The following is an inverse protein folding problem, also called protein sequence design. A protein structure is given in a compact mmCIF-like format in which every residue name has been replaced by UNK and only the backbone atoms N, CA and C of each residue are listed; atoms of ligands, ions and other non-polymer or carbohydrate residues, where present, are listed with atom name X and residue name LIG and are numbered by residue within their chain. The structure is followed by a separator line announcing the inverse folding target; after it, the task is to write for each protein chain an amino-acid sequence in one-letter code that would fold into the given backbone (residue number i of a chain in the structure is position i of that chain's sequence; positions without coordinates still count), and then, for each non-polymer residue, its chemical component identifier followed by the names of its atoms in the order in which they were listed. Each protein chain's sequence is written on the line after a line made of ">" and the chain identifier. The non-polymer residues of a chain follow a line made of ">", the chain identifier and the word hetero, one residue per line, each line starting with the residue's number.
data_IF_975143803980
#
_entry.id   IF_975143803980
#
_cell.length_a   1.000
_cell.length_b   1.000
_cell.length_c   1.000
_cell.angle_alpha   90.00
_cell.angle_beta   90.00
_cell.angle_gamma   90.00
#
_symmetry.space_group_name_H-M   'P 1'
#
loop_
_entity.id
_entity.type
_entity.pdbx_description
1 polymer ?
#
# COMPACT_ATOMS: atom_id res chain seq x y z
N UNK A 1 -4.52 -22.05 -10.67
CA UNK A 1 -5.45 -21.24 -11.75
C UNK A 1 -5.16 -20.16 -12.35
N UNK A 2 -5.49 -19.99 -14.03
CA UNK A 2 -5.25 -18.77 -14.54
C UNK A 2 -4.75 -17.28 -14.86
N UNK A 3 -4.42 -16.84 -14.83
CA UNK A 3 -4.18 -15.15 -14.76
C UNK A 3 -3.67 -15.02 -16.09
N UNK A 4 -5.09 -14.56 -16.77
CA UNK A 4 -5.08 -13.99 -18.05
C UNK A 4 -4.38 -12.90 -18.65
N UNK A 5 -3.45 -13.35 -19.73
CA UNK A 5 -2.81 -11.47 -20.60
C UNK A 5 -4.05 -11.21 -20.82
N UNK A 6 -3.71 -9.91 -20.85
CA UNK A 6 -4.49 -8.76 -21.71
C UNK A 6 -3.53 -7.34 -21.74
N UNK A 7 -2.58 -8.01 -22.86
CA UNK A 7 -1.74 -6.80 -23.63
C UNK A 7 -1.60 -7.12 -24.88
N UNK A 8 -2.25 -6.91 -25.99
CA UNK A 8 -1.87 -6.94 -27.29
C UNK A 8 -2.85 -6.39 -28.28
N UNK A 9 -3.15 -5.76 -29.00
CA UNK A 9 -3.88 -5.75 -30.26
C UNK A 9 -3.50 -4.23 -30.82
N UNK A 10 -2.63 -3.55 -31.83
CA UNK A 10 -2.93 -2.52 -32.55
C UNK A 10 -1.67 -3.33 -33.20
N UNK A 11 -2.07 -3.72 -34.93
CA UNK A 11 -0.73 -4.04 -35.92
C UNK A 11 -1.15 -3.13 -36.98
N UNK A 12 -0.01 -2.59 -37.41
CA UNK A 12 -0.21 -2.17 -38.90
C UNK A 12 1.46 -2.68 -39.18
N UNK A 13 1.30 -2.96 -40.42
CA UNK A 13 2.22 -3.70 -41.52
C UNK A 13 3.27 -2.53 -42.39
N UNK A 14 4.01 -3.06 -42.47
CA UNK A 14 4.81 -1.98 -43.88
C UNK A 14 6.61 -2.10 -43.63
N UNK A 15 7.31 -2.79 -44.25
CA UNK A 15 8.54 -3.71 -44.44
C UNK A 15 9.61 -2.07 -44.68
N UNK A 16 10.39 -2.63 -44.12
CA UNK A 16 12.19 -2.27 -44.61
C UNK A 16 13.23 -3.02 -43.46
N UNK A 17 13.47 -3.81 -44.60
CA UNK A 17 15.04 -4.71 -44.12
C UNK A 17 16.50 -3.77 -43.81
N UNK A 18 16.12 -2.78 -42.98
CA UNK A 18 17.13 -2.15 -43.02
C UNK A 18 18.07 -1.24 -42.18
N UNK A 19 17.96 -1.30 -40.86
CA UNK A 19 18.16 -0.79 -39.61
C UNK A 19 18.01 -2.05 -38.37
N UNK A 20 18.83 -2.85 -38.45
CA UNK A 20 18.36 -3.78 -37.32
C UNK A 20 19.51 -3.83 -35.90
N UNK A 21 20.57 -1.86 -36.20
CA UNK A 21 21.67 -2.18 -35.04
C UNK A 21 21.48 -1.37 -34.38
N UNK A 22 20.42 0.04 -34.27
CA UNK A 22 20.26 1.03 -33.76
C UNK A 22 18.65 0.97 -32.77
N UNK A 23 17.63 0.03 -33.25
CA UNK A 23 16.39 0.27 -32.47
C UNK A 23 16.62 -0.90 -31.23
N UNK A 24 17.64 -1.57 -30.97
CA UNK A 24 17.35 -2.66 -29.94
C UNK A 24 17.91 -1.66 -28.53
N UNK A 25 18.11 -0.77 -28.35
CA UNK A 25 18.26 0.15 -27.36
C UNK A 25 17.10 0.82 -26.85
N UNK A 26 16.28 0.49 -26.98
CA UNK A 26 14.79 1.43 -27.10
C UNK A 26 13.47 0.84 -26.20
N UNK A 27 13.73 -0.83 -26.48
CA UNK A 27 13.09 -1.36 -25.49
C UNK A 27 13.31 -2.63 -24.84
N UNK A 28 14.16 -2.08 -23.71
CA UNK A 28 14.67 -2.94 -22.62
C UNK A 28 13.69 -2.96 -21.11
N UNK A 29 12.47 -4.11 -21.53
CA UNK A 29 11.61 -4.00 -20.75
C UNK A 29 12.37 -4.03 -19.30
N UNK A 30 11.61 -3.10 -18.28
CA UNK A 30 12.00 -2.99 -16.92
C UNK A 30 12.41 -4.16 -16.75
N UNK A 31 13.46 -4.46 -16.04
CA UNK A 31 13.46 -5.87 -14.61
C UNK A 31 12.87 -5.87 -14.01
N UNK A 32 11.66 -6.45 -13.65
CA UNK A 32 11.08 -5.69 -12.42
C UNK A 32 11.69 -5.72 -10.97
N UNK A 33 12.75 -7.61 -11.19
CA UNK A 33 13.29 -7.28 -9.94
C UNK A 33 14.45 -6.31 -9.90
N UNK A 34 15.23 -5.96 -10.98
CA UNK A 34 16.03 -4.87 -11.08
C UNK A 34 14.93 -3.80 -10.24
N UNK A 35 14.31 -2.93 -10.78
CA UNK A 35 13.00 -2.20 -10.22
C UNK A 35 12.88 -2.24 -8.58
N UNK A 36 12.18 -3.22 -8.10
CA UNK A 36 12.42 -3.61 -7.33
C UNK A 36 14.06 -3.81 -6.01
N UNK A 37 15.02 -4.53 -6.15
CA UNK A 37 15.96 -4.04 -5.38
C UNK A 37 16.31 -2.47 -5.52
N UNK A 38 16.13 -1.49 -6.66
CA UNK A 38 16.44 -0.44 -6.89
C UNK A 38 15.52 0.40 -5.70
N UNK A 39 14.76 -0.18 -5.46
CA UNK A 39 13.99 0.46 -4.45
C UNK A 39 14.44 0.89 -3.23
N UNK A 40 14.94 -0.05 -2.73
CA UNK A 40 15.97 0.18 -1.38
C UNK A 40 17.01 0.89 -1.17
N UNK A 41 18.00 1.16 -2.55
CA UNK A 41 18.54 2.18 -2.71
C UNK A 41 18.35 3.51 -2.78
N UNK A 42 17.25 3.72 -2.70
CA UNK A 42 16.41 5.29 -2.79
C UNK A 42 16.35 6.13 -1.38
N UNK A 43 16.91 7.37 -1.22
CA UNK A 43 16.80 8.44 -0.33
C UNK A 43 15.63 8.21 0.16
N UNK A 44 14.94 7.85 -0.30
CA UNK A 44 13.28 7.94 0.28
C UNK A 44 13.38 6.71 1.37
N UNK A 45 13.77 5.46 0.98
CA UNK A 45 13.87 4.27 1.45
C UNK A 45 14.35 4.53 2.90
N UNK A 46 15.74 5.32 2.33
CA UNK A 46 16.67 5.29 3.46
C UNK A 46 16.27 6.23 4.70
N UNK A 47 15.73 7.33 4.04
CA UNK A 47 15.03 8.22 5.22
C UNK A 47 14.51 7.67 6.15
N UNK A 48 13.19 7.04 5.24
CA UNK A 48 12.01 6.23 6.37
C UNK A 48 13.16 5.24 7.24
N UNK A 49 13.88 4.05 6.83
CA UNK A 49 14.85 3.24 7.89
C UNK A 49 15.53 4.01 8.68
N UNK A 50 16.13 5.70 8.37
CA UNK A 50 16.65 6.07 9.33
C UNK A 50 15.79 6.88 10.65
N UNK A 51 14.64 7.69 9.57
CA UNK A 51 13.68 8.06 10.73
C UNK A 51 13.06 6.82 11.85
N UNK A 52 12.93 5.45 11.34
CA UNK A 52 12.80 4.25 12.22
C UNK A 52 13.70 4.36 13.01
N UNK A 53 14.79 4.09 12.59
CA UNK A 53 16.14 3.73 13.86
C UNK A 53 16.01 4.82 15.08
N UNK A 54 15.68 6.13 14.55
CA UNK A 54 16.07 7.35 15.45
C UNK A 54 14.64 6.72 17.05
N UNK A 55 13.69 6.65 16.45
CA UNK A 55 12.55 6.53 17.28
C UNK A 55 12.91 5.17 18.22
N UNK A 56 13.30 4.08 17.72
CA UNK A 56 13.92 2.51 18.44
C UNK A 56 14.59 3.10 19.53
N UNK A 57 16.29 3.99 18.85
CA UNK A 57 16.65 4.32 19.52
C UNK A 57 16.25 5.11 20.80
N UNK A 58 16.11 6.21 20.86
CA UNK A 58 14.77 6.85 21.92
C UNK A 58 13.81 5.70 22.65
N UNK A 59 13.28 5.11 22.53
CA UNK A 59 12.62 4.34 22.88
C UNK A 59 13.35 3.50 23.81
N UNK A 60 14.21 2.98 23.12
CA UNK A 60 15.32 1.83 23.96
C UNK A 60 15.94 2.35 25.08
N UNK A 61 16.20 3.92 24.95
CA UNK A 61 16.68 5.11 26.16
C UNK A 61 15.67 5.42 27.37
N UNK A 62 14.41 5.09 26.37
CA UNK A 62 13.75 4.98 28.36
C UNK A 62 13.62 4.08 28.68
N UNK A 63 13.52 2.13 28.05
CA UNK A 63 13.26 1.44 28.74
C UNK A 63 14.69 1.08 29.45
N UNK A 64 15.46 1.61 29.64
CA UNK A 64 16.93 1.11 30.16
C UNK A 64 16.96 1.93 31.64
N UNK A 65 15.81 2.71 32.36
CA UNK A 65 15.62 3.31 33.66
C UNK A 65 14.70 2.20 34.60
N UNK A 66 13.65 1.42 33.81
CA UNK A 66 13.28 0.95 35.02
C UNK A 66 13.71 -0.78 34.89
N UNK A 67 14.37 -1.10 36.31
CA UNK A 67 15.01 -2.21 37.03
C UNK A 67 13.52 -3.27 37.50
N UNK A 68 13.58 -4.35 37.42
CA UNK A 68 12.05 -5.54 38.08
C UNK A 68 10.88 -4.86 37.27
N UNK A 69 10.52 -6.11 36.97
CA UNK A 69 9.20 -6.34 36.57
C UNK A 69 9.16 -6.48 34.58
N UNK A 70 7.96 -6.79 33.89
CA UNK A 70 8.06 -7.17 32.58
C UNK A 70 8.23 -5.79 32.29
N UNK A 71 8.56 -5.77 30.87
CA UNK A 71 9.17 -4.68 30.39
C UNK A 71 7.85 -4.13 29.36
N UNK A 72 7.39 -2.59 29.79
CA UNK A 72 5.98 -2.31 29.03
C UNK A 72 5.73 -2.54 27.01
N UNK A 73 4.81 -2.43 26.67
CA UNK A 73 5.16 -2.99 25.10
C UNK A 73 5.90 -1.51 24.92
N UNK A 74 6.41 -1.88 23.73
CA UNK A 74 7.55 -0.99 23.17
C UNK A 74 6.76 0.33 22.35
N UNK A 75 5.67 1.02 22.62
CA UNK A 75 4.85 1.60 21.92
C UNK A 75 5.83 2.28 20.91
N UNK A 76 5.79 1.75 20.09
CA UNK A 76 6.32 2.63 18.37
C UNK A 76 5.10 2.96 17.41
N UNK A 77 5.35 4.42 17.90
CA UNK A 77 4.25 5.13 16.85
C UNK A 77 4.90 5.76 15.55
N UNK A 78 5.61 4.37 15.02
CA UNK A 78 5.79 5.36 13.74
C UNK A 78 5.40 6.13 12.76
N UNK A 79 3.52 5.41 12.70
CA UNK A 79 2.95 6.88 11.65
C UNK A 79 2.16 7.96 11.76
N UNK A 80 2.84 8.69 13.19
CA UNK A 80 3.10 9.78 13.17
C UNK A 80 3.92 10.59 13.05
N UNK A 81 5.52 9.86 12.51
CA UNK A 81 6.24 10.13 12.25
C UNK A 81 6.80 9.92 10.66
N UNK A 82 6.52 8.99 10.18
CA UNK A 82 6.69 8.33 8.79
C UNK A 82 5.41 8.82 8.06
N UNK A 83 4.41 8.91 8.03
CA UNK A 83 3.38 9.04 7.31
C UNK A 83 3.16 10.52 6.56
N UNK A 84 2.99 10.38 5.80
CA UNK A 84 3.33 11.41 4.53
C UNK A 84 2.23 11.36 3.96
N UNK A 85 1.62 12.45 3.66
CA UNK A 85 1.08 13.64 4.07
C UNK A 85 0.64 13.14 5.18
N UNK A 86 1.39 14.33 6.25
CA UNK A 86 0.30 13.97 7.47
C UNK A 86 -1.36 13.97 7.90
N UNK A 87 -1.60 13.19 8.76
CA UNK A 87 -3.06 12.68 9.06
C UNK A 87 -3.70 14.56 9.39
N UNK A 88 -3.31 15.42 9.95
CA UNK A 88 -3.65 16.72 10.30
C UNK A 88 -3.52 17.43 8.64
N UNK A 89 -2.99 17.59 7.88
CA UNK A 89 -2.76 18.17 6.42
C UNK A 89 -3.69 17.32 6.04
N UNK A 90 -4.38 16.10 5.78
CA UNK A 90 -5.26 15.49 5.37
C UNK A 90 -7.10 16.05 6.07
N UNK A 91 -6.85 16.24 7.13
CA UNK A 91 -8.34 16.70 7.52
C UNK A 91 -8.49 18.16 7.65
N UNK A 92 -7.20 18.42 7.69
CA UNK A 92 -7.41 20.08 7.38
C UNK A 92 -7.92 20.19 5.63
N UNK A 93 -7.11 19.67 4.90
CA UNK A 93 -7.55 19.70 3.20
C UNK A 93 -9.15 19.53 3.25
N UNK A 94 -9.58 18.22 3.81
CA UNK A 94 -10.84 17.53 3.62
C UNK A 94 -12.29 18.87 4.55
N UNK A 95 -11.81 19.32 5.35
CA UNK A 95 -12.71 20.36 5.65
C UNK A 95 -12.67 21.62 4.92
N UNK A 96 -11.53 22.00 4.38
CA UNK A 96 -11.66 23.20 3.33
C UNK A 96 -12.52 23.14 2.02
N UNK A 97 -11.84 21.88 1.46
CA UNK A 97 -11.96 21.39 0.13
C UNK A 97 -12.80 20.43 -0.09
N UNK A 98 -14.13 20.47 -1.07
CA UNK A 98 -15.04 19.61 -1.31
C UNK A 98 -14.10 18.44 -2.11
N UNK A 99 -13.73 17.23 -0.83
CA UNK A 99 -13.54 15.73 -1.48
C UNK A 99 -14.62 14.95 -1.82
N UNK A 100 -14.60 14.29 -2.01
CA UNK A 100 -15.43 13.27 -2.60
C UNK A 100 -14.97 11.76 -1.39
N UNK A 101 -16.77 11.60 -0.41
CA UNK A 101 -16.57 10.08 0.38
C UNK A 101 -15.26 9.54 0.25
N UNK A 102 -15.23 8.43 -0.74
CA UNK A 102 -14.66 7.27 -1.31
C UNK A 102 -12.92 8.15 -1.20
N UNK A 103 -12.42 9.28 -1.46
CA UNK A 103 -10.86 9.80 -1.44
C UNK A 103 -10.71 9.39 0.14
N UNK A 104 -12.19 10.14 0.78
CA UNK A 104 -11.87 10.43 2.65
C UNK A 104 -11.60 8.78 3.36
N UNK A 105 -11.79 7.76 2.52
CA UNK A 105 -12.11 6.74 3.08
C UNK A 105 -11.06 5.58 2.31
N UNK A 106 -10.44 6.18 1.38
CA UNK A 106 -8.76 5.83 0.95
C UNK A 106 -7.50 6.93 1.78
N UNK A 107 -8.02 7.79 2.42
CA UNK A 107 -7.02 8.27 2.91
C UNK A 107 -7.14 7.59 4.87
N UNK A 108 -8.38 6.85 5.32
CA UNK A 108 -8.59 6.12 6.36
C UNK A 108 -7.98 5.19 5.97
N UNK A 109 -8.69 4.40 4.95
CA UNK A 109 -7.22 3.06 5.27
C UNK A 109 -5.85 3.17 5.06
N UNK A 110 -5.25 4.22 3.85
CA UNK A 110 -3.58 4.30 4.28
C UNK A 110 -3.43 4.63 5.77
N UNK A 111 -3.90 5.23 6.75
CA UNK A 111 -3.93 5.23 7.78
C UNK A 111 -4.01 4.12 8.67
N UNK A 112 -5.05 3.28 8.40
CA UNK A 112 -5.18 2.26 9.18
C UNK A 112 -4.05 0.82 8.58
N UNK A 113 -3.50 1.03 7.43
CA UNK A 113 -2.19 0.53 6.74
C UNK A 113 -1.42 0.67 7.77
N UNK A 114 -0.79 2.45 7.63
CA UNK A 114 0.35 2.18 8.70
C UNK A 114 0.46 1.86 10.30
N UNK A 115 -0.98 2.09 10.60
CA UNK A 115 -1.05 1.52 11.92
C UNK A 115 -0.31 -0.26 12.02
N UNK A 116 -1.51 -0.78 10.88
CA UNK A 116 -1.14 -2.19 11.11
C UNK A 116 0.79 -2.60 11.16
N UNK A 117 1.42 -1.72 10.29
CA UNK A 117 2.53 -1.41 10.16
C UNK A 117 3.35 -1.91 11.52
N UNK A 118 2.92 -0.20 12.08
CA UNK A 118 3.21 -0.04 13.55
C UNK A 118 3.28 -1.50 14.58
N UNK A 119 2.60 -1.87 14.55
CA UNK A 119 1.97 -3.40 14.79
C UNK A 119 3.09 -4.47 14.72
N UNK A 120 3.05 -4.79 13.35
CA UNK A 120 4.08 -5.50 13.04
C UNK A 120 5.60 -5.37 13.12
N UNK A 121 5.79 -3.68 13.04
CA UNK A 121 6.99 -3.32 13.79
C UNK A 121 7.57 -3.68 15.14
N UNK A 122 6.07 -3.32 16.29
CA UNK A 122 6.41 -3.86 17.20
C UNK A 122 6.83 -5.83 17.85
N UNK A 123 5.96 -6.38 17.08
CA UNK A 123 6.09 -7.09 17.23
C UNK A 123 7.53 -8.01 16.66
N UNK A 124 7.61 -7.74 15.51
CA UNK A 124 9.29 -8.11 15.22
C UNK A 124 10.34 -7.52 16.31
N UNK A 125 10.10 -5.93 16.97
CA UNK A 125 11.40 -5.84 17.86
C UNK A 125 11.23 -6.46 18.87
N UNK A 126 10.27 -6.86 19.72
CA UNK A 126 9.57 -7.57 20.50
C UNK A 126 9.99 -9.56 20.60
N UNK A 127 9.77 -10.12 19.35
CA UNK A 127 10.48 -11.19 19.14
C UNK A 127 12.26 -11.19 18.82
N UNK A 128 12.60 -10.19 18.42
CA UNK A 128 14.65 -10.11 18.36
C UNK A 128 14.74 -9.94 19.46
N UNK A 129 14.21 -9.17 20.95
CA UNK A 129 14.62 -8.61 21.91
C UNK A 129 14.70 -9.66 23.04
N UNK A 130 13.32 -10.90 22.81
CA UNK A 130 12.90 -12.38 23.04
C UNK A 130 14.62 -13.33 23.13
N UNK A 131 14.66 -13.32 21.57
CA UNK A 131 15.70 -14.25 21.20
C UNK A 131 16.70 -13.55 21.88
N UNK A 132 17.20 -12.33 22.27
CA UNK A 132 18.36 -11.69 23.00
C UNK A 132 18.49 -11.92 24.04
N UNK A 133 17.62 -12.25 24.76
CA UNK A 133 17.57 -12.81 26.17
C UNK A 133 17.46 -14.31 26.38
N UNK A 134 17.10 -14.77 25.59
CA UNK A 134 17.35 -16.29 25.55
C UNK A 134 18.78 -16.48 25.30
N UNK A 135 19.41 -15.63 24.81
CA UNK A 135 21.02 -15.86 23.97
C UNK A 135 21.87 -15.39 24.69
N UNK A 136 21.53 -14.51 25.93
CA UNK A 136 22.32 -14.03 27.05
C UNK A 136 22.07 -14.85 28.46
N UNK A 137 20.94 -15.68 28.60
CA UNK A 137 20.65 -16.61 29.94
C UNK A 137 21.75 -17.57 29.46
N UNK A 138 21.64 -18.25 28.22
CA UNK A 138 22.18 -19.46 28.38
C UNK A 138 24.11 -18.99 28.16
N UNK A 139 24.20 -18.14 27.63
CA UNK A 139 26.31 -17.48 27.62
C UNK A 139 26.16 -17.17 28.67
N UNK A 140 25.70 -16.45 30.03
CA UNK A 140 25.94 -16.30 31.19
C UNK A 140 25.95 -17.80 32.08
N UNK A 141 25.44 -18.77 31.74
CA UNK A 141 25.36 -20.03 32.10
C UNK A 141 26.67 -20.60 32.40
N UNK A 142 27.10 -20.81 30.77
CA UNK A 142 27.92 -20.99 29.87
C UNK A 142 29.60 -20.62 30.78
N UNK A 143 29.79 -19.17 31.16
CA UNK A 143 31.07 -18.99 32.14
C UNK A 143 30.27 -19.07 33.27
N UNK A 144 29.50 -19.98 34.14
CA UNK A 144 29.74 -20.02 35.33
C UNK A 144 29.82 -21.60 35.55
N UNK A 145 30.39 -22.51 34.79
CA UNK A 145 30.39 -24.04 34.88
C UNK A 145 31.54 -24.41 34.36
N UNK A 146 32.62 -24.33 35.07
CA UNK A 146 33.71 -24.91 34.72
C UNK A 146 33.64 -26.80 34.15
N UNK A 147 34.22 -26.79 32.96
CA UNK A 147 34.58 -27.62 31.53
C UNK A 147 33.70 -29.17 31.70
N UNK A 148 33.93 -29.78 32.92
CA UNK A 148 33.82 -31.09 33.28
C UNK A 148 32.30 -31.70 33.64
N UNK A 149 31.16 -31.29 33.75
CA UNK A 149 30.01 -31.61 34.09
C UNK A 149 28.98 -31.63 33.27
N UNK A 150 27.90 -32.54 33.47
CA UNK A 150 27.02 -33.16 32.23
C UNK A 150 26.24 -31.93 31.51
N UNK A 151 26.44 -32.34 30.17
CA UNK A 151 25.83 -31.19 29.42
C UNK A 151 24.24 -30.67 29.40
N UNK A 152 23.61 -32.38 30.02
CA UNK A 152 22.20 -32.56 30.02
C UNK A 152 21.13 -31.15 30.76
N UNK A 153 21.63 -30.84 32.17
CA UNK A 153 21.13 -29.54 32.74
C UNK A 153 21.06 -28.16 31.36
N UNK A 154 22.25 -28.13 31.16
CA UNK A 154 22.47 -26.90 30.36
C UNK A 154 21.48 -26.84 28.86
N UNK A 155 21.22 -27.99 28.69
CA UNK A 155 19.89 -28.07 27.65
C UNK A 155 18.91 -27.79 27.94
N UNK A 156 18.40 -28.50 28.91
CA UNK A 156 17.20 -28.31 29.90
C UNK A 156 16.81 -26.73 30.26
N UNK A 157 18.03 -26.37 30.73
CA UNK A 157 17.74 -24.84 31.07
C UNK A 157 17.85 -23.99 29.67
N UNK A 158 18.44 -24.26 28.35
CA UNK A 158 18.16 -23.32 27.81
C UNK A 158 16.92 -23.46 26.89
N UNK A 159 15.99 -24.74 27.05
CA UNK A 159 14.53 -25.35 26.28
C UNK A 159 13.67 -24.76 27.38
N UNK A 160 13.77 -24.30 28.67
CA UNK A 160 13.07 -23.77 29.76
C UNK A 160 13.02 -22.68 29.68
N UNK A 161 14.34 -21.88 29.33
CA UNK A 161 14.29 -20.54 29.29
C UNK A 161 13.66 -20.23 27.72
N UNK A 162 14.13 -20.46 26.70
CA UNK A 162 12.83 -20.54 25.55
C UNK A 162 11.95 -20.62 25.73
N UNK A 163 11.10 -22.01 25.88
CA UNK A 163 9.77 -22.24 26.24
C UNK A 163 8.84 -21.18 26.93
N UNK A 164 9.11 -20.49 28.13
CA UNK A 164 8.84 -19.73 28.99
C UNK A 164 9.65 -18.19 28.74
N UNK A 165 10.39 -17.82 28.14
CA UNK A 165 10.43 -16.25 27.62
C UNK A 165 9.62 -16.15 26.68
N UNK A 166 9.46 -16.93 25.86
CA UNK A 166 8.57 -16.96 24.33
C UNK A 166 7.32 -17.58 24.73
N UNK A 167 6.83 -17.82 25.78
CA UNK A 167 5.36 -18.10 26.02
C UNK A 167 4.46 -17.58 25.46
N UNK A 168 4.29 -16.31 25.54
CA UNK A 168 4.02 -15.00 24.96
C UNK A 168 4.41 -14.87 23.72
N UNK A 169 4.63 -15.49 22.23
CA UNK A 169 5.40 -14.99 21.21
C UNK A 169 4.22 -13.92 20.84
N UNK A 170 5.65 -12.86 20.43
CA UNK A 170 4.88 -11.46 20.47
C UNK A 170 4.03 -11.18 19.37
N UNK A 171 4.47 -12.39 17.96
CA UNK A 171 4.19 -12.56 16.68
C UNK A 171 2.56 -13.02 16.78
N UNK A 172 2.61 -13.85 17.86
CA UNK A 172 1.51 -14.71 17.75
C UNK A 172 -0.09 -13.74 18.18
N UNK A 173 0.64 -12.86 18.94
CA UNK A 173 -0.59 -11.58 19.20
C UNK A 173 -1.24 -10.87 17.64
N UNK A 174 -0.16 -10.59 17.22
CA UNK A 174 -0.51 -10.01 15.74
C UNK A 174 -1.06 -11.04 14.97
N UNK A 175 -0.55 -12.44 14.81
CA UNK A 175 -1.28 -13.61 14.22
C UNK A 175 -3.20 -13.37 14.52
N UNK A 176 -3.05 -14.03 16.15
CA UNK A 176 -4.66 -13.50 16.48
C UNK A 176 -5.61 -12.25 16.24
N UNK A 177 -4.84 -11.73 15.97
CA UNK A 177 -5.09 -10.33 15.15
C UNK A 177 -4.76 -10.43 13.29
N UNK A 178 -5.29 -11.76 13.15
CA UNK A 178 -5.01 -12.11 11.31
C UNK A 178 -6.21 -12.33 11.46
N UNK A 179 -8.11 -12.06 12.25
CA UNK A 179 -8.98 -11.91 11.52
C UNK A 179 -8.97 -10.35 11.68
N UNK A 180 -8.03 -9.58 12.34
CA UNK A 180 -8.40 -7.98 11.31
C UNK A 180 -7.43 -8.04 9.74
N UNK A 181 -6.24 -8.83 10.00
CA UNK A 181 -5.97 -9.18 8.33
C UNK A 181 -6.99 -8.76 7.55
N UNK A 182 -7.79 -10.42 7.51
CA UNK A 182 -9.21 -10.85 6.51
C UNK A 182 -10.13 -9.19 6.85
N UNK A 183 -10.45 -9.09 7.89
CA UNK A 183 -11.60 -7.92 7.81
C UNK A 183 -10.80 -6.63 7.24
N UNK A 184 -9.70 -6.50 7.32
CA UNK A 184 -8.55 -4.75 6.49
C UNK A 184 -8.68 -5.49 5.15
N UNK A 185 -8.60 -6.81 4.60
CA UNK A 185 -8.40 -7.10 3.28
C UNK A 185 -10.08 -6.77 2.70
N UNK A 186 -11.14 -7.46 3.34
CA UNK A 186 -11.90 -7.53 2.80
C UNK A 186 -12.76 -6.29 2.61
N UNK A 187 -12.72 -5.55 3.53
CA UNK A 187 -12.72 -3.79 3.60
C UNK A 187 -12.18 -3.00 2.52
N UNK A 188 -11.02 -3.30 2.39
CA UNK A 188 -9.94 -2.95 1.09
C UNK A 188 -10.23 -2.77 -0.26
N UNK A 189 -11.10 -4.72 -0.31
CA UNK A 189 -11.45 -5.13 -1.66
C UNK A 189 -12.58 -4.67 -1.97
N UNK A 190 -13.74 -3.95 -0.86
CA UNK A 190 -14.43 -3.69 -0.77
C UNK A 190 -14.30 -2.23 -1.46
N UNK A 191 -13.64 -1.22 -0.62
CA UNK A 191 -13.34 0.25 -1.30
C UNK A 191 -12.49 0.17 -2.86
N UNK A 192 -11.31 -0.81 -2.89
CA UNK A 192 -11.28 -0.82 -4.55
C UNK A 192 -12.04 -1.30 -5.31
N UNK A 193 -13.28 -1.90 -4.94
CA UNK A 193 -14.12 -2.14 -5.71
C UNK A 193 -15.34 -0.65 -6.42
N UNK A 194 -15.89 0.02 -5.02
CA UNK A 194 -16.47 1.14 -4.65
C UNK A 194 -15.76 2.08 -5.79
N UNK A 195 -14.74 2.44 -5.50
CA UNK A 195 -13.46 3.49 -6.24
C UNK A 195 -13.51 2.79 -7.94
N UNK A 196 -13.48 2.03 -7.79
CA UNK A 196 -13.21 1.68 -9.72
C UNK A 196 -14.79 0.92 -10.38
N UNK A 197 -16.05 1.08 -9.19
CA UNK A 197 -16.90 1.05 -10.05
C UNK A 197 -17.91 2.34 -10.31
N UNK A 198 -17.25 3.44 -9.45
CA UNK A 198 -17.41 5.23 -9.16
C UNK A 198 -16.62 5.46 -10.50
N UNK A 199 -15.02 5.21 -10.66
CA UNK A 199 -14.51 5.64 -11.79
C UNK A 199 -15.28 5.28 -13.31
N UNK A 200 -15.41 4.38 -13.20
CA UNK A 200 -15.98 3.74 -14.59
C UNK A 200 -17.40 4.11 -14.72
N UNK A 201 -18.60 4.73 -13.53
CA UNK A 201 -19.26 5.34 -13.98
C UNK A 201 -19.16 6.64 -14.52
N UNK A 202 -18.04 7.30 -13.75
CA UNK A 202 -17.46 8.63 -14.13
C UNK A 202 -17.39 8.92 -15.85
N UNK A 203 -16.05 7.70 -15.89
CA UNK A 203 -15.68 7.76 -17.24
C UNK A 203 -16.95 7.65 -18.80
N UNK A 204 -17.80 6.55 -18.31
CA UNK A 204 -19.09 6.60 -18.97
C UNK A 204 -19.81 7.78 -19.64
N UNK A 205 -19.74 8.68 -18.51
CA UNK A 205 -20.32 9.67 -18.54
C UNK A 205 -19.39 10.68 -19.02
N UNK A 206 -18.18 11.04 -18.88
CA UNK A 206 -17.66 11.73 -19.99
C UNK A 206 -17.20 11.07 -21.29
N UNK A 207 -17.60 10.07 -21.80
CA UNK A 207 -17.94 9.62 -23.15
C UNK A 207 -18.97 9.72 -23.59
N UNK A 208 -19.91 10.06 -22.83
CA UNK A 208 -21.25 9.98 -23.53
C UNK A 208 -21.43 11.95 -23.98
N UNK A 209 -20.53 12.58 -22.73
CA UNK A 209 -20.77 14.31 -23.27
C UNK A 209 -19.79 14.20 -24.16
N UNK A 210 -18.86 13.66 -24.45
CA UNK A 210 -17.92 13.97 -25.91
C UNK A 210 -18.31 13.26 -27.07
N UNK A 211 -19.31 12.41 -27.06
CA UNK A 211 -20.23 12.16 -28.05
C UNK A 211 -21.18 13.35 -28.66
N UNK A 212 -21.79 13.79 -27.22
CA UNK A 212 -23.15 14.48 -27.06
C UNK A 212 -22.33 16.05 -28.09
N UNK A 213 -21.26 15.99 -27.30
CA UNK A 213 -20.38 17.50 -28.15
C UNK A 213 -19.98 17.49 -29.47
N UNK A 214 -19.63 16.28 -30.41
CA UNK A 214 -19.66 16.08 -31.54
C UNK A 214 -20.73 16.58 -32.56
N UNK A 215 -22.09 15.39 -31.74
CA UNK A 215 -23.37 15.31 -32.44
C UNK A 215 -23.63 16.99 -32.41
N UNK A 216 -23.67 17.80 -31.43
CA UNK A 216 -24.50 19.08 -31.28
C UNK A 216 -23.86 19.66 -31.96
N UNK A 217 -22.20 19.62 -31.90
CA UNK A 217 -21.32 20.57 -33.04
C UNK A 217 -21.71 20.08 -34.73
N UNK A 218 -22.02 18.93 -35.05
CA UNK A 218 -22.24 18.91 -36.28
C UNK A 218 -24.07 18.90 -36.80
N UNK A 219 -24.84 18.98 -35.57
CA UNK A 219 -26.61 19.80 -35.54
C UNK A 219 -26.37 21.05 -35.90
N UNK A 220 -25.44 21.89 -35.28
CA UNK A 220 -25.37 23.24 -35.06
C UNK A 220 -24.73 23.75 -36.75
N UNK A 221 -23.64 23.17 -37.12
CA UNK A 221 -23.42 23.46 -38.50
C UNK A 221 -24.50 23.57 -39.16
N UNK A 222 -25.08 22.46 -39.69
CA UNK A 222 -26.07 21.73 -40.53
C UNK A 222 -27.16 22.67 -40.21
N UNK A 223 -27.90 23.33 -39.07
CA UNK A 223 -28.79 24.29 -38.73
C UNK A 223 -28.65 25.67 -39.41
N UNK A 224 -27.41 26.21 -38.85
CA UNK A 224 -26.92 27.34 -39.41
C UNK A 224 -26.92 27.38 -41.04
N UNK A 225 -26.39 26.61 -41.40
CA UNK A 225 -26.69 26.39 -42.99
C UNK A 225 -27.74 26.40 -43.57
N UNK A 226 -28.57 25.75 -43.26
CA UNK A 226 -30.19 25.59 -44.11
C UNK A 226 -30.84 27.01 -42.83
N UNK A 227 -30.70 27.51 -42.04
CA UNK A 227 -31.38 28.89 -41.74
C UNK A 227 -30.54 29.73 -42.98
N UNK A 228 -29.10 30.26 -42.85
CA UNK A 228 -28.81 30.76 -44.16
C UNK A 228 -29.47 30.90 -45.02
N UNK A 229 -29.83 29.41 -46.11
CA UNK A 229 -30.23 29.27 -46.94
C UNK A 229 -31.85 30.30 -47.18
N UNK A 230 -32.44 29.48 -46.28
CA UNK A 230 -34.12 29.98 -45.70
C UNK A 230 -33.86 31.57 -45.62
N UNK A 231 -32.86 32.40 -44.94
CA UNK A 231 -33.21 33.43 -45.01
C UNK A 231 -32.81 34.37 -46.44
N UNK A 232 -31.77 33.93 -46.68
CA UNK A 232 -31.45 34.33 -49.00
C UNK A 232 -32.59 34.22 -49.31
N UNK A 233 -33.39 33.29 -49.01
CA UNK A 233 -35.01 33.29 -50.05
C UNK A 233 -35.70 33.92 -49.57
N UNK A 234 -36.07 34.67 -48.34
CA UNK A 234 -36.96 35.23 -47.65
C UNK A 234 -36.56 36.80 -48.59
N UNK A 235 -35.40 37.16 -47.89
CA UNK A 235 -34.67 38.61 -48.20
C UNK A 235 -35.03 38.87 -49.47
N UNK A 236 -34.97 37.65 -50.82
CA UNK A 236 -34.94 37.71 -52.16
C UNK A 236 -37.13 38.25 -52.59
N UNK A 237 -37.89 37.53 -51.26
CA UNK A 237 -39.34 37.89 -51.32
C UNK A 237 -39.99 38.58 -50.29
N UNK A 238 -39.43 39.19 -49.26
CA UNK A 238 -39.80 40.48 -48.68
C UNK A 238 -39.05 41.48 -47.90
N UNK A 239 -39.82 42.73 -48.44
CA UNK A 239 -39.07 44.06 -47.68
C UNK A 239 -39.40 44.08 -46.03
N UNK A 240 -40.12 42.98 -45.19
CA UNK A 240 -40.12 42.99 -43.84
C UNK A 240 -39.70 41.69 -43.17
N UNK A 241 -38.71 41.23 -43.37
CA UNK A 241 -37.82 40.28 -43.47
C UNK A 241 -36.38 40.96 -42.68
N UNK A 242 -36.30 42.19 -42.81
CA UNK A 242 -34.92 42.85 -42.56
C UNK A 242 -35.14 43.74 -40.84
N UNK A 243 -36.23 43.55 -40.18
CA UNK A 243 -36.42 43.79 -38.86
C UNK A 243 -36.15 43.07 -37.73
N UNK A 244 -37.45 41.61 -38.14
CA UNK A 244 -37.65 41.00 -37.07
C UNK A 244 -36.64 39.96 -36.68
N UNK A 245 -35.87 39.40 -37.93
CA UNK A 245 -34.56 38.58 -37.47
C UNK A 245 -34.16 38.31 -36.44
N UNK A 246 -32.86 39.71 -36.04
CA UNK A 246 -31.77 39.37 -35.12
C UNK A 246 -32.37 39.54 -33.56
N UNK A 247 -33.11 39.88 -33.40
CA UNK A 247 -33.68 39.92 -31.55
C UNK A 247 -34.06 37.91 -31.11
N UNK A 248 -34.55 37.50 -32.09
CA UNK A 248 -34.93 36.14 -31.71
C UNK A 248 -33.97 35.34 -31.86
N UNK A 249 -32.62 35.58 -32.50
CA UNK A 249 -31.45 34.69 -32.56
C UNK A 249 -30.27 34.89 -31.92
N UNK A 250 -30.14 36.40 -31.02
CA UNK A 250 -29.56 36.67 -30.02
C UNK A 250 -30.01 35.88 -28.64
N UNK A 251 -31.02 35.79 -28.34
CA UNK A 251 -31.71 35.30 -26.83
C UNK A 251 -31.58 33.41 -27.00
N UNK A 252 -32.14 33.03 -28.17
CA UNK A 252 -31.70 31.65 -28.28
C UNK A 252 -30.20 31.11 -28.02
N UNK A 253 -29.12 32.02 -29.28
CA UNK A 253 -27.94 31.78 -28.95
C UNK A 253 -27.09 31.79 -27.39
N UNK A 254 -27.86 32.90 -26.69
CA UNK A 254 -26.98 33.09 -25.32
C UNK A 254 -27.42 32.33 -24.61
N UNK A 255 -28.33 31.73 -24.48
CA UNK A 255 -29.30 30.02 -23.49
C UNK A 255 -28.33 29.19 -24.23
N UNK A 256 -28.06 28.49 -25.55
CA UNK A 256 -26.94 27.67 -25.81
C UNK A 256 -25.56 27.55 -25.09
N UNK A 257 -25.18 29.00 -25.62
CA UNK A 257 -23.70 29.46 -25.35
C UNK A 257 -23.56 29.04 -23.42
N UNK A 258 -24.27 29.80 -22.47
CA UNK A 258 -24.94 29.45 -21.40
C UNK A 258 -25.00 27.68 -20.82
N UNK A 259 -25.75 27.13 -21.56
CA UNK A 259 -25.72 25.31 -21.55
C UNK A 259 -24.73 24.86 -21.78
N UNK A 260 -23.45 24.81 -22.79
CA UNK A 260 -22.52 24.70 -23.67
C UNK A 260 -21.47 24.82 -22.29
N UNK A 261 -21.11 26.19 -22.05
CA UNK A 261 -20.54 26.44 -20.58
C UNK A 261 -20.62 25.45 -19.59
N UNK A 262 -21.67 25.52 -19.08
CA UNK A 262 -22.35 24.50 -18.11
C UNK A 262 -22.04 23.09 -18.13
N UNK A 263 -21.83 22.47 -19.26
CA UNK A 263 -21.34 20.90 -19.56
C UNK A 263 -19.87 21.19 -19.82
N UNK A 264 -19.35 22.26 -20.27
CA UNK A 264 -17.90 22.10 -20.40
C UNK A 264 -17.24 21.97 -18.71
N UNK A 265 -17.56 22.95 -18.08
CA UNK A 265 -17.22 23.37 -16.61
C UNK A 265 -17.74 21.65 -15.96
N UNK A 266 -18.94 21.05 -16.10
CA UNK A 266 -19.16 19.70 -15.41
C UNK A 266 -18.05 18.84 -16.26
N UNK A 267 -17.84 18.64 -17.12
CA UNK A 267 -16.68 17.96 -17.56
C UNK A 267 -15.30 17.93 -17.09
N UNK A 268 -15.04 18.81 -17.18
CA UNK A 268 -13.47 19.36 -16.31
C UNK A 268 -13.69 18.69 -14.91
N UNK A 269 -14.79 18.95 -14.18
CA UNK A 269 -14.92 18.34 -12.83
C UNK A 269 -14.94 16.85 -12.65
N UNK A 270 -15.82 16.40 -13.67
CA UNK A 270 -15.32 14.57 -13.64
C UNK A 270 -14.33 14.45 -13.95
N UNK A 271 -13.57 15.14 -14.84
CA UNK A 271 -12.41 14.39 -15.79
C UNK A 271 -11.16 14.29 -13.99
N UNK A 272 -11.14 15.74 -13.45
CA UNK A 272 -10.66 15.85 -12.25
C UNK A 272 -10.73 14.62 -11.35
N UNK A 273 -12.27 14.23 -11.43
CA UNK A 273 -12.65 12.90 -9.87
C UNK A 273 -12.12 11.71 -10.59
N UNK A 274 -12.12 11.70 -12.13
CA UNK A 274 -11.83 10.26 -12.60
C UNK A 274 -10.54 10.13 -12.43
N UNK A 275 -9.54 11.26 -12.43
CA UNK A 275 -7.96 10.94 -12.07
C UNK A 275 -8.07 10.58 -10.92
N UNK A 276 -8.46 11.48 -9.87
CA UNK A 276 -8.47 11.11 -8.22
C UNK A 276 -8.71 9.79 -7.80
N UNK A 277 -10.03 9.59 -8.44
CA UNK A 277 -10.26 7.85 -8.25
C UNK A 277 -9.08 6.62 -9.10
N UNK A 278 -8.96 7.35 -9.71
CA UNK A 278 -7.99 6.06 -10.20
C UNK A 278 -6.76 5.98 -9.78
N UNK A 279 -6.18 7.05 -8.98
CA UNK A 279 -4.95 7.10 -7.57
C UNK A 279 -5.02 6.60 -6.88
N UNK A 280 -6.32 6.74 -6.06
CA UNK A 280 -6.88 6.17 -5.35
C UNK A 280 -6.75 4.60 -5.31
N UNK A 281 -7.99 4.29 -6.18
CA UNK A 281 -8.37 2.56 -6.72
C UNK A 281 -5.99 1.89 -6.30
N UNK A 282 -5.47 2.94 -7.18
CA UNK A 282 -4.14 2.35 -7.74
C UNK A 282 -3.52 2.45 -6.00
N UNK A 283 -3.52 3.29 -5.09
CA UNK A 283 -2.87 2.87 -3.93
C UNK A 283 -3.70 1.92 -3.36
N UNK A 284 -5.14 1.77 -3.06
CA UNK A 284 -5.85 0.59 -2.26
C UNK A 284 -5.46 -0.59 -2.87
N UNK A 285 -4.86 -1.01 -4.35
CA UNK A 285 -4.36 -2.09 -4.62
C UNK A 285 -2.76 -2.21 -4.20
N UNK A 286 -2.19 -1.16 -4.20
CA UNK A 286 -0.73 -1.38 -3.58
C UNK A 286 -1.03 -2.04 -2.35
N UNK A 287 -1.74 -1.20 -1.04
CA UNK A 287 -1.65 -1.57 -0.02
C UNK A 287 -2.12 -2.95 -0.01
N UNK A 288 -3.46 -3.82 -0.33
CA UNK A 288 -3.49 -4.48 -0.81
C UNK A 288 -2.57 -5.90 -0.50
N UNK A 289 -1.61 -5.60 -1.46
CA UNK A 289 -0.55 -6.60 -1.67
C UNK A 289 0.50 -6.69 -0.74
N UNK A 290 0.82 -5.36 -0.41
CA UNK A 290 1.68 -4.83 0.91
C UNK A 290 1.13 -5.87 1.85
N UNK A 291 -0.49 -5.57 2.07
CA UNK A 291 -0.63 -6.17 3.15
C UNK A 291 -0.50 -8.02 3.50
N UNK A 292 -1.11 -8.59 2.06
CA UNK A 292 -1.10 -9.65 1.93
C UNK A 292 0.78 -10.65 2.01
N UNK A 293 1.03 -9.71 1.78
CA UNK A 293 2.60 -10.26 1.50
C UNK A 293 2.81 -10.05 2.90
N UNK A 294 3.00 -8.77 3.99
CA UNK A 294 3.44 -8.74 5.34
C UNK A 294 2.47 -10.03 6.19
N UNK A 295 1.65 -9.98 6.07
CA UNK A 295 0.21 -11.21 6.67
C UNK A 295 1.18 -12.30 6.45
N UNK A 296 1.04 -13.26 5.36
CA UNK A 296 1.74 -14.54 4.95
C UNK A 296 3.15 -14.95 6.06
N UNK A 297 3.91 -13.56 5.57
CA UNK A 297 5.31 -13.19 6.20
C UNK A 297 5.13 -13.63 7.83
N UNK A 298 4.76 -12.79 8.72
CA UNK A 298 3.99 -12.64 9.87
C UNK A 298 3.73 -14.31 10.29
N UNK A 299 2.52 -14.50 9.36
CA UNK A 299 2.35 -16.17 9.97
C UNK A 299 2.80 -17.35 9.16
N UNK A 300 4.00 -17.04 8.74
CA UNK A 300 5.16 -18.05 8.59
C UNK A 300 6.10 -18.20 9.86
N UNK A 301 6.65 -16.33 10.07
CA UNK A 301 7.62 -16.39 11.58
C UNK A 301 7.19 -16.69 12.98
N UNK A 302 5.18 -16.33 12.76
CA UNK A 302 4.41 -17.10 13.91
C UNK A 302 4.53 -18.62 14.40
N UNK A 303 4.04 -19.21 12.85
CA UNK A 303 3.90 -20.38 12.87
C UNK A 303 5.80 -21.21 13.50
N UNK A 304 6.50 -20.65 13.35
CA UNK A 304 8.05 -21.17 13.04
C UNK A 304 8.53 -21.17 14.90
N UNK A 305 7.97 -20.09 15.60
CA UNK A 305 8.45 -19.36 17.06
C UNK A 305 7.34 -20.96 17.58
N UNK A 306 6.16 -21.07 17.29
CA UNK A 306 5.16 -21.91 18.29
C UNK A 306 5.48 -23.49 18.24
N UNK A 307 6.22 -23.69 16.54
CA UNK A 307 6.57 -25.21 16.60
C UNK A 307 8.08 -25.12 17.75
N UNK A 308 8.64 -24.38 17.56
CA UNK A 308 10.00 -24.58 18.58
C UNK A 308 9.59 -24.47 19.82
N UNK A 309 8.96 -23.40 20.43
CA UNK A 309 8.26 -23.69 21.96
C UNK A 309 7.75 -25.32 21.84
N UNK A 310 6.77 -25.34 21.10
CA UNK A 310 6.38 -27.00 21.46
C UNK A 310 7.51 -27.77 21.75
N UNK A 311 8.45 -27.63 20.51
CA UNK A 311 9.53 -28.76 20.88
C UNK A 311 10.08 -28.80 21.73
N UNK A 312 10.87 -27.03 22.35
CA UNK A 312 10.90 -27.03 24.11
C UNK A 312 10.31 -27.26 24.63
N UNK A 313 9.38 -27.68 24.94
CA UNK A 313 8.08 -27.68 26.13
C UNK A 313 8.46 -29.13 26.34
N UNK A 314 8.37 -30.01 25.28
CA UNK A 314 8.04 -31.16 24.90
C UNK A 314 9.55 -31.61 25.56
N UNK A 315 10.82 -31.52 25.44
CA UNK A 315 11.87 -31.75 25.83
C UNK A 315 11.97 -31.70 26.94
N UNK A 316 11.49 -30.21 27.89
CA UNK A 316 11.44 -29.87 28.78
C UNK A 316 10.99 -30.80 30.12
N UNK A 317 9.89 -31.30 30.05
CA UNK A 317 8.21 -31.99 30.27
C UNK A 317 9.54 -33.08 30.52
N UNK A 318 10.05 -33.86 29.42
CA UNK A 318 10.75 -35.15 29.34
C UNK A 318 11.72 -35.29 30.34
N UNK A 319 11.56 -35.57 31.53
CA UNK A 319 12.90 -35.38 32.46
C UNK A 319 13.79 -36.60 32.16
N UNK A 320 13.87 -37.42 31.48
CA UNK A 320 14.22 -38.78 31.17
C UNK A 320 14.72 -38.57 29.39
N UNK A 321 14.83 -37.15 28.92
CA UNK A 321 15.47 -36.90 27.41
C UNK A 321 16.70 -37.20 27.48
N UNK A 322 17.42 -37.97 26.56
CA UNK A 322 19.01 -38.47 26.11
C UNK A 322 19.69 -37.01 25.89
N UNK A 323 20.70 -36.88 26.39
CA UNK A 323 21.45 -35.62 26.26
C UNK A 323 21.60 -35.87 25.24
N UNK A 324 21.69 -36.63 23.99
CA UNK A 324 22.12 -36.47 22.77
C UNK A 324 20.94 -35.50 21.73
N UNK A 325 19.69 -36.14 22.33
CA UNK A 325 18.12 -35.56 21.71
C UNK A 325 17.88 -34.12 21.77
N UNK A 326 18.33 -33.68 23.25
CA UNK A 326 18.29 -32.36 23.59
C UNK A 326 19.15 -30.97 22.87
N UNK A 327 20.97 -32.16 22.53
CA UNK A 327 21.16 -31.40 21.87
C UNK A 327 21.14 -31.67 20.45
N UNK A 328 20.60 -32.55 19.70
CA UNK A 328 20.37 -32.34 17.97
C UNK A 328 19.41 -31.06 18.38
N UNK A 329 18.28 -30.78 19.08
CA UNK A 329 17.32 -30.07 19.15
C UNK A 329 18.07 -28.56 18.92
N UNK A 330 18.99 -28.17 20.37
CA UNK A 330 19.48 -27.04 20.38
C UNK A 330 20.58 -26.89 19.11
N UNK A 331 21.03 -27.82 18.59
CA UNK A 331 22.26 -27.49 17.39
C UNK A 331 20.78 -26.94 16.48
N UNK A 332 19.63 -27.66 16.16
CA UNK A 332 18.73 -27.58 14.79
C UNK A 332 17.92 -25.85 15.34
N UNK A 333 17.73 -25.71 16.56
CA UNK A 333 17.63 -24.15 16.82
C UNK A 333 18.34 -23.22 16.57
N UNK A 334 19.96 -23.71 16.73
CA UNK A 334 20.88 -22.37 16.40
C UNK A 334 20.87 -22.58 15.19
N UNK A 335 21.04 -23.60 14.03
CA UNK A 335 20.52 -23.49 12.71
C UNK A 335 19.99 -22.79 12.00
N UNK A 336 18.53 -22.88 12.88
CA UNK A 336 17.55 -22.16 11.97
C UNK A 336 17.88 -20.70 12.88
N UNK A 337 18.57 -20.49 13.43
CA UNK A 337 18.32 -19.15 14.40
C UNK A 337 18.97 -17.67 13.12
N UNK A 338 19.80 -17.75 12.22
CA UNK A 338 20.21 -17.04 11.43
C UNK A 338 19.12 -16.41 10.51
N UNK A 339 18.71 -17.88 9.95
CA UNK A 339 17.42 -17.50 8.91
C UNK A 339 16.33 -17.20 9.56
N UNK A 340 16.29 -17.53 10.88
CA UNK A 340 14.88 -17.13 11.20
C UNK A 340 15.06 -15.28 11.44
N UNK A 341 16.16 -15.14 11.50
CA UNK A 341 16.45 -13.25 11.64
C UNK A 341 16.73 -12.86 10.78
N UNK A 342 17.20 -13.21 9.67
CA UNK A 342 17.27 -12.56 8.23
C UNK A 342 15.49 -12.71 7.94
N UNK A 343 14.78 -13.59 8.08
CA UNK A 343 13.34 -13.59 7.24
C UNK A 343 12.51 -12.62 8.72
N UNK A 344 12.61 -12.29 9.23
CA UNK A 344 12.66 -11.18 10.36
C UNK A 344 12.86 -9.53 9.96
N UNK A 345 14.72 -9.71 9.72
CA UNK A 345 14.44 -8.58 8.80
C UNK A 345 14.35 -8.16 7.57
N UNK A 346 13.74 -9.02 6.65
CA UNK A 346 12.97 -9.41 5.47
C UNK A 346 11.71 -8.67 5.13
N UNK A 347 11.08 -9.07 6.69
CA UNK A 347 9.26 -8.54 6.86
C UNK A 347 9.60 -6.90 7.26
N UNK A 348 10.87 -6.41 8.09
CA UNK A 348 10.90 -5.14 8.40
C UNK A 348 11.20 -4.57 7.52
N UNK A 349 12.02 -4.90 6.41
CA UNK A 349 12.04 -4.05 4.98
C UNK A 349 10.62 -4.28 4.56
N UNK A 350 10.08 -5.01 4.13
CA UNK A 350 8.57 -4.92 3.69
C UNK A 350 7.69 -4.20 4.52
N UNK A 351 7.74 -3.90 5.41
CA UNK A 351 7.18 -2.31 6.29
C UNK A 351 7.72 -1.30 5.97
N UNK A 352 8.38 -1.04 5.91
CA UNK A 352 9.58 0.00 5.51
C UNK A 352 8.86 0.21 3.81
N UNK A 353 8.88 -0.62 3.21
CA UNK A 353 8.25 -0.18 1.53
C UNK A 353 6.81 0.07 2.15
N UNK A 354 6.31 -1.07 3.09
CA UNK A 354 4.98 -0.26 2.82
C UNK A 354 4.76 1.33 2.94
N UNK A 355 5.44 1.57 4.05
CA UNK A 355 5.26 3.29 4.13
C UNK A 355 5.58 3.74 3.26
N UNK A 356 7.11 3.37 2.71
CA UNK A 356 7.02 4.61 1.57
C UNK A 356 6.09 4.68 0.26
N UNK A 357 4.90 3.27 -0.52
CA UNK A 357 4.56 3.24 -0.74
C UNK A 357 2.73 4.42 -0.53
N UNK A 358 2.80 4.04 0.74
CA UNK A 358 1.64 4.36 1.19
C UNK A 358 1.37 6.13 0.72
N UNK A 359 3.07 6.79 1.13
CA UNK A 359 3.13 7.77 1.29
C UNK A 359 3.40 8.52 0.02
N UNK A 360 3.89 7.34 -0.79
CA UNK A 360 3.97 8.06 -2.44
C UNK A 360 2.37 8.05 -2.74
N UNK A 361 1.55 7.10 -2.76
CA UNK A 361 0.22 6.88 -2.80
C UNK A 361 -0.87 8.24 -2.58
N UNK A 362 -0.38 8.46 -1.39
CA UNK A 362 -1.01 9.95 -0.47
C UNK A 362 -0.75 10.92 -1.27
N UNK A 363 0.72 11.17 -1.24
CA UNK A 363 1.13 12.38 -2.08
C UNK A 363 0.31 12.47 -3.16
N UNK A 364 0.19 11.43 -3.78
CA UNK A 364 -0.41 11.47 -5.35
C UNK A 364 -1.38 11.77 -5.81
N UNK A 365 -2.46 11.33 -4.54
CA UNK A 365 -4.11 11.02 -4.35
C UNK A 365 -4.34 13.09 -3.77
N UNK A 366 -3.59 13.25 -3.43
CA UNK A 366 -3.61 14.58 -2.35
C UNK A 366 -3.57 15.96 -3.99
N UNK A 367 -1.98 15.74 -4.58
CA UNK A 367 -1.60 16.32 -6.04
C UNK A 367 -2.83 16.65 -6.76
N UNK A 368 -3.78 15.54 -6.96
CA UNK A 368 -4.93 14.98 -7.68
C UNK A 368 -6.01 15.96 -7.15
N UNK A 369 -6.01 16.39 -5.77
CA UNK A 369 -7.35 16.74 -5.39
C UNK A 369 -6.83 18.47 -4.91
N UNK A 370 -5.84 19.23 -4.98
CA UNK A 370 -5.57 20.60 -4.99
C UNK A 370 -5.01 20.79 -6.78
#
# INVERSE_FOLDING_TARGET
>A
MTCTRWFCSLRSSGRSLRECDEEENLCRKPNVNEEYLQTFRTKSFIEICNKAQVQFGNTRSLSSSCSTSSPPPIRINLTDSLLEPRQEIITNMTRNVKVHQLLVEYFEASLEACLCCDTILQGIHSTRLSYTRITRAVNNFNDSTNEQTNTTPKYHKYLASFSSKLQNNPLSAITSTTMQFHDLHDKYIELLRKLTSKRKKIKRRLTLISACKKVGGIALVTSHGAILIALLIVSLHSVVGLVAAPSIVGGLVGLFIKRIKFRIRRSSSYERLCEQLDAAAKGVFIMINDLDTMSRMVKRLSDEVEYRKMVADVCVKNVGSKCEILKQVINEFSDYENRFLEQLEELEEHVYLCFLTVNKSRSLVMQQII
#
